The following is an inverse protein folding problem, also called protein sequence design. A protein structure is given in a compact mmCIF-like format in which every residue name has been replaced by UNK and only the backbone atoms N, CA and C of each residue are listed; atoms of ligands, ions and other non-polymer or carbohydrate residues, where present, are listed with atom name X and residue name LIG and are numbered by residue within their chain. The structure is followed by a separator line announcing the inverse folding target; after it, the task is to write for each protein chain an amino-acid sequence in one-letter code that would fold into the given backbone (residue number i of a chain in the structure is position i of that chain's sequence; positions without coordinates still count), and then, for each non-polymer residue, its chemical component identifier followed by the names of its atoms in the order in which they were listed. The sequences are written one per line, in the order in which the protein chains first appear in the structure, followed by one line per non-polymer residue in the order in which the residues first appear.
data_IF_274116067079
#
_entry.id   IF_274116067079
#
_cell.length_a   1.000
_cell.length_b   1.000
_cell.length_c   1.000
_cell.angle_alpha   90.00
_cell.angle_beta   90.00
_cell.angle_gamma   90.00
#
_symmetry.space_group_name_H-M   'P 1'
#
loop_
_entity.id
_entity.type
_entity.pdbx_description
1 polymer ?
#
# COMPACT_ATOMS: atom_id res chain seq x y z
N UNK A 1 -1.40 13.73 9.26
CA UNK A 1 -0.85 12.50 10.29
C UNK A 1 0.50 12.97 11.16
N UNK A 2 1.64 13.43 10.36
CA UNK A 2 2.97 13.00 10.69
C UNK A 2 2.46 13.80 12.34
N UNK A 3 2.28 14.90 12.58
CA UNK A 3 2.32 15.23 13.63
C UNK A 3 1.43 14.86 14.79
N UNK A 4 0.22 14.35 14.30
CA UNK A 4 -0.19 13.13 15.24
C UNK A 4 0.59 12.24 15.82
N UNK A 5 0.84 11.64 14.38
CA UNK A 5 2.26 10.48 14.88
C UNK A 5 2.92 10.80 15.98
N UNK A 6 3.69 11.85 15.84
CA UNK A 6 5.13 12.42 16.72
C UNK A 6 3.98 12.78 17.98
N UNK A 7 2.98 13.20 18.07
CA UNK A 7 2.35 13.47 19.61
C UNK A 7 2.24 12.16 20.36
N UNK A 8 1.34 11.42 19.72
CA UNK A 8 1.03 9.97 20.49
C UNK A 8 2.47 9.59 20.73
N UNK A 9 3.89 9.45 20.20
CA UNK A 9 4.85 8.73 20.09
C UNK A 9 5.67 9.08 21.42
N UNK A 10 5.80 11.10 21.43
CA UNK A 10 5.77 11.54 22.13
C UNK A 10 5.40 11.16 23.81
N UNK A 11 4.16 11.11 23.96
CA UNK A 11 3.24 11.09 24.83
C UNK A 11 3.87 9.23 25.44
N UNK A 12 3.20 8.11 24.43
CA UNK A 12 3.56 6.51 25.11
C UNK A 12 4.40 6.05 24.46
N UNK A 13 5.68 6.57 23.70
CA UNK A 13 6.74 6.08 23.28
C UNK A 13 7.46 4.87 24.72
N UNK A 14 7.61 5.54 26.05
CA UNK A 14 8.42 4.86 27.05
C UNK A 14 7.22 4.11 27.37
N UNK A 15 6.15 3.58 27.22
CA UNK A 15 5.24 2.56 27.87
C UNK A 15 4.92 1.15 26.19
N UNK A 16 4.89 1.86 25.24
CA UNK A 16 4.25 1.27 23.67
C UNK A 16 5.73 0.99 23.46
N UNK A 17 5.99 -0.27 22.82
CA UNK A 17 7.36 -1.03 22.65
C UNK A 17 6.73 -1.23 20.89
N UNK A 18 5.75 -1.83 20.69
CA UNK A 18 5.33 -2.04 18.89
C UNK A 18 4.43 -1.02 18.47
N UNK A 19 4.47 -0.22 17.67
CA UNK A 19 4.01 0.73 16.63
C UNK A 19 3.61 0.15 15.86
N UNK A 20 2.68 0.44 15.04
CA UNK A 20 1.67 0.34 13.20
C UNK A 20 1.42 2.04 12.82
N UNK A 21 2.06 1.76 11.83
CA UNK A 21 1.87 3.37 11.06
C UNK A 21 0.36 2.98 10.13
N UNK A 22 -0.11 2.18 9.78
CA UNK A 22 -0.89 1.52 9.28
C UNK A 22 -1.91 0.54 9.07
N UNK A 23 -2.49 -0.02 9.54
CA UNK A 23 -3.38 -1.30 9.51
C UNK A 23 -4.01 -1.62 7.86
N UNK A 24 -4.04 -2.51 7.07
CA UNK A 24 -4.64 -2.37 6.03
C UNK A 24 -4.75 -1.33 5.12
N UNK A 25 -3.57 -0.21 4.29
CA UNK A 25 -3.55 0.69 3.93
C UNK A 25 -4.37 0.77 2.69
N UNK A 26 -4.36 -0.75 2.22
CA UNK A 26 -5.41 -0.82 0.71
C UNK A 26 -6.43 -0.41 0.68
N UNK A 27 -7.19 -0.93 1.85
CA UNK A 27 -8.29 -1.03 2.10
C UNK A 27 -9.60 0.32 1.81
N UNK A 28 -9.00 1.25 2.32
CA UNK A 28 -9.43 2.82 1.82
C UNK A 28 -9.05 2.86 0.55
N UNK A 29 -7.89 2.44 -0.21
CA UNK A 29 -8.14 3.07 -1.30
C UNK A 29 -9.13 1.83 -2.21
N UNK A 30 -8.98 0.63 -1.95
CA UNK A 30 -9.78 -0.32 -2.96
C UNK A 30 -11.30 0.44 -2.48
N UNK A 31 -11.76 0.42 -1.48
CA UNK A 31 -13.06 0.15 -1.16
C UNK A 31 -13.72 1.60 -1.55
N UNK A 32 -13.01 2.81 -1.41
CA UNK A 32 -13.42 4.56 -1.58
C UNK A 32 -13.30 4.41 -2.50
N UNK A 33 -12.19 4.32 -3.21
CA UNK A 33 -11.78 4.67 -4.29
C UNK A 33 -11.99 3.78 -6.16
N UNK A 34 -11.71 2.36 -5.92
CA UNK A 34 -11.79 1.44 -7.17
C UNK A 34 -13.20 0.95 -7.00
N UNK A 35 -14.20 0.76 -5.76
CA UNK A 35 -15.11 -0.25 -5.05
C UNK A 35 -16.10 0.93 -4.44
N UNK A 36 -17.34 0.68 -3.90
CA UNK A 36 -18.15 1.41 -3.57
C UNK A 36 -18.53 0.98 -2.15
N UNK A 37 -17.70 0.43 -1.36
CA UNK A 37 -18.23 -0.11 -0.04
C UNK A 37 -17.61 0.04 1.01
N UNK A 38 -16.73 1.93 0.86
CA UNK A 38 -16.37 2.63 1.73
C UNK A 38 -16.73 4.21 1.30
N UNK A 39 -16.35 5.01 2.35
CA UNK A 39 -16.74 6.65 2.01
C UNK A 39 -15.40 7.07 1.58
N UNK A 40 -15.06 7.69 0.53
CA UNK A 40 -16.52 8.13 -0.53
C UNK A 40 -17.01 8.01 -1.72
N UNK A 41 -17.00 6.42 -1.55
CA UNK A 41 -17.77 5.92 -2.76
C UNK A 41 -17.43 6.29 -4.28
N UNK A 42 -16.63 6.53 -4.56
CA UNK A 42 -15.76 7.07 -5.85
C UNK A 42 -15.02 5.53 -6.43
N UNK A 43 -15.41 5.82 -7.71
CA UNK A 43 -14.65 4.92 -9.17
C UNK A 43 -13.72 6.12 -9.45
N UNK A 44 -12.65 6.15 -9.09
CA UNK A 44 -11.30 7.05 -10.14
C UNK A 44 -9.97 6.64 -9.48
N UNK A 45 -9.68 5.85 -11.24
CA UNK A 45 -8.77 5.07 -10.31
C UNK A 45 -6.99 6.20 -10.38
N UNK A 46 -7.53 6.96 -10.89
CA UNK A 46 -6.60 8.43 -10.56
C UNK A 46 -6.56 8.92 -9.16
N UNK A 47 -7.98 9.26 -8.56
CA UNK A 47 -7.44 9.26 -6.98
C UNK A 47 -7.44 8.45 -5.97
N UNK A 48 -7.27 6.92 -6.65
CA UNK A 48 -7.09 5.73 -5.81
C UNK A 48 -5.67 5.40 -5.95
N UNK A 49 -4.57 6.00 -6.75
CA UNK A 49 -3.56 6.27 -7.01
C UNK A 49 -3.23 7.32 -6.24
N UNK A 50 -3.42 8.35 -6.26
CA UNK A 50 -3.12 9.70 -5.31
C UNK A 50 -3.25 9.34 -3.82
N UNK A 51 -4.37 8.66 -3.31
CA UNK A 51 -4.64 8.06 -2.25
C UNK A 51 -3.53 7.29 -1.43
N UNK A 52 -3.15 6.14 -2.27
CA UNK A 52 -2.10 5.06 -2.11
C UNK A 52 -1.03 5.44 -1.60
N UNK A 53 -0.48 6.72 -2.49
CA UNK A 53 0.63 7.77 -2.43
C UNK A 53 0.81 7.88 -1.51
N UNK A 54 -0.41 9.00 -0.68
CA UNK A 54 -0.33 9.82 0.45
C UNK A 54 -0.13 8.97 1.06
N UNK A 55 -0.82 8.15 1.55
CA UNK A 55 -0.72 6.46 2.55
C UNK A 55 0.58 6.70 2.67
N UNK A 56 1.35 6.17 1.66
CA UNK A 56 2.53 5.75 1.99
C UNK A 56 3.31 6.66 2.35
N UNK A 57 2.99 8.24 2.22
CA UNK A 57 3.82 9.48 2.16
C UNK A 57 3.84 9.20 4.01
N UNK A 58 2.53 9.17 4.46
CA UNK A 58 1.78 9.68 5.50
C UNK A 58 2.91 8.37 6.43
N UNK A 59 2.81 7.28 6.10
CA UNK A 59 3.68 6.09 6.88
C UNK A 59 5.16 6.52 6.42
N UNK A 60 5.64 7.17 5.47
CA UNK A 60 7.25 7.85 5.78
C UNK A 60 7.01 8.73 6.78
N UNK A 61 6.87 9.41 6.52
CA UNK A 61 6.32 10.64 7.80
C UNK A 61 6.23 10.21 9.48
N UNK A 62 5.66 9.06 9.27
CA UNK A 62 5.78 8.48 10.59
C UNK A 62 6.65 8.07 11.15
N UNK A 63 7.24 7.16 10.10
CA UNK A 63 8.16 6.44 10.43
C UNK A 63 9.79 7.55 10.64
N UNK A 64 9.62 8.22 10.26
CA UNK A 64 11.01 9.50 10.35
C UNK A 64 10.25 10.58 11.53
N UNK A 65 9.80 10.50 11.70
CA UNK A 65 8.85 11.17 13.20
C UNK A 65 9.62 10.00 14.10
N UNK A 66 9.38 8.90 14.22
CA UNK A 66 9.29 7.96 15.51
C UNK A 66 10.96 7.65 15.49
N UNK A 67 11.65 7.70 14.30
CA UNK A 67 13.39 7.27 14.25
C UNK A 67 14.10 8.84 15.15
N UNK A 68 13.43 10.09 14.66
CA UNK A 68 14.26 11.04 15.49
C UNK A 68 13.86 11.15 16.64
N UNK A 69 12.83 11.02 17.39
CA UNK A 69 12.24 10.69 18.90
C UNK A 69 13.68 9.29 19.33
N UNK A 70 14.35 8.54 18.81
CA UNK A 70 14.89 7.90 19.44
C UNK A 70 14.27 6.40 20.04
N UNK A 71 13.41 6.44 20.11
CA UNK A 71 12.43 5.48 20.99
C UNK A 71 13.21 4.32 21.23
N UNK A 72 13.22 3.47 22.02
CA UNK A 72 13.47 1.94 22.15
C UNK A 72 12.87 0.56 22.14
N UNK A 73 11.38 1.26 21.19
CA UNK A 73 10.65 0.26 20.24
C UNK A 73 10.93 0.17 19.36
N UNK A 74 9.68 -0.50 18.03
CA UNK A 74 9.83 -1.01 16.88
C UNK A 74 8.61 -0.42 16.23
N UNK A 75 8.96 -0.28 15.26
CA UNK A 75 7.58 0.93 13.97
C UNK A 75 7.46 -0.24 13.07
N UNK A 76 6.50 -0.61 12.56
CA UNK A 76 6.40 -1.23 11.77
C UNK A 76 4.69 -0.80 10.48
N UNK A 77 4.37 -1.31 9.65
CA UNK A 77 3.43 -2.05 9.04
C UNK A 77 2.71 -2.77 8.96
N UNK A 78 1.04 -2.75 8.94
CA UNK A 78 0.49 -4.20 8.88
C UNK A 78 -0.14 -4.63 7.28
N UNK A 79 -0.20 -5.31 6.63
CA UNK A 79 -0.22 -5.42 5.04
C UNK A 79 -1.31 -6.81 4.95
N UNK A 80 -2.65 -6.38 4.63
CA UNK A 80 -3.68 -7.88 4.11
C UNK A 80 -3.08 -8.00 2.70
N UNK A 81 -2.27 -9.11 2.66
CA UNK A 81 -1.41 -10.21 1.62
C UNK A 81 -2.64 -11.10 1.08
N UNK A 82 -2.91 -11.05 0.13
CA UNK A 82 -4.21 -12.03 -0.54
C UNK A 82 -2.93 -12.69 -1.94
N UNK A 83 -2.53 -13.87 -1.81
CA UNK A 83 -1.82 -14.36 -2.51
C UNK A 83 -3.06 -15.22 -3.44
N UNK A 84 -2.08 -14.48 -5.24
CA UNK A 84 -3.38 -14.90 -6.66
C UNK A 84 -2.90 -15.77 -7.34
N UNK A 85 -3.34 -16.78 -7.22
CA UNK A 85 -3.38 -18.33 -7.81
C UNK A 85 -4.23 -18.19 -9.31
N UNK A 86 -3.66 -18.70 -10.23
CA UNK A 86 -4.25 -18.41 -11.51
C UNK A 86 -5.46 -19.97 -11.59
N UNK A 87 -6.74 -19.84 -12.16
CA UNK A 87 -7.84 -20.36 -12.34
C UNK A 87 -7.47 -21.87 -13.15
N UNK A 88 -6.49 -21.36 -14.21
CA UNK A 88 -6.32 -22.52 -15.14
C UNK A 88 -4.30 -22.03 -15.54
N UNK A 89 -4.06 -23.26 -16.13
CA UNK A 89 -2.66 -23.05 -16.62
C UNK A 89 -2.22 -22.33 -17.68
N UNK A 90 -3.60 -21.36 -18.36
CA UNK A 90 -3.50 -20.19 -19.40
C UNK A 90 -2.28 -19.34 -19.09
N UNK A 91 -1.81 -18.98 -20.12
CA UNK A 91 -0.61 -17.71 -19.96
C UNK A 91 -1.50 -16.38 -20.28
N UNK A 92 -2.76 -16.32 -20.15
CA UNK A 92 -3.98 -15.19 -20.23
C UNK A 92 -4.72 -15.36 -18.58
N UNK A 93 -4.54 -16.25 -17.72
CA UNK A 93 -4.98 -16.50 -16.36
C UNK A 93 -3.51 -16.13 -15.49
N UNK A 94 -2.41 -16.63 -15.59
CA UNK A 94 -1.19 -16.65 -15.46
C UNK A 94 -0.95 -14.49 -15.87
N UNK A 95 -0.93 -14.09 -16.70
CA UNK A 95 -1.43 -12.72 -16.71
C UNK A 95 -2.10 -11.90 -15.70
N UNK A 96 -3.39 -12.04 -15.76
CA UNK A 96 -4.43 -11.50 -15.11
C UNK A 96 -4.19 -12.18 -13.55
N UNK A 97 -3.16 -12.85 -13.12
CA UNK A 97 -3.21 -13.10 -11.43
C UNK A 97 -1.56 -12.49 -11.21
N UNK A 98 -0.87 -12.33 -12.47
CA UNK A 98 0.33 -10.90 -12.12
C UNK A 98 -0.43 -9.87 -12.20
N UNK A 99 -1.03 -9.54 -12.23
CA UNK A 99 -1.40 -8.00 -12.21
C UNK A 99 -2.72 -7.85 -11.01
N UNK A 100 -3.55 -8.80 -10.76
CA UNK A 100 -3.50 -8.77 -9.61
C UNK A 100 -3.33 -8.76 -8.02
N UNK A 101 -1.75 -9.49 -8.43
CA UNK A 101 -0.49 -9.52 -7.23
C UNK A 101 -0.31 -8.05 -7.28
N UNK A 102 -0.05 -7.76 -8.38
CA UNK A 102 0.77 -6.13 -9.00
C UNK A 102 -0.07 -5.12 -8.32
N UNK A 103 -1.19 -4.87 -8.33
CA UNK A 103 -2.24 -4.28 -7.57
C UNK A 103 -2.66 -4.15 -6.35
N UNK A 104 -2.62 -5.61 -5.87
CA UNK A 104 -3.43 -5.87 -4.14
C UNK A 104 -2.19 -6.25 -3.25
N UNK A 105 -1.05 -6.67 -3.77
CA UNK A 105 -0.17 -6.94 -2.75
C UNK A 105 0.96 -5.77 -3.14
N UNK A 106 1.32 -6.06 -4.21
CA UNK A 106 3.20 -5.27 -4.48
C UNK A 106 2.93 -3.70 -4.61
N UNK A 107 2.12 -3.50 -4.86
CA UNK A 107 1.13 -1.90 -4.94
C UNK A 107 1.99 -1.09 -3.68
N UNK A 108 1.58 -1.81 -2.28
CA UNK A 108 1.97 -1.04 -1.44
C UNK A 108 3.69 -2.04 -0.22
N UNK A 109 3.26 -3.41 -0.81
CA UNK A 109 4.74 -4.40 -0.29
C UNK A 109 5.91 -3.45 -0.61
N UNK A 110 5.94 -3.71 -2.12
CA UNK A 110 7.38 -3.33 -2.74
C UNK A 110 8.14 -1.42 -2.57
N UNK A 111 7.06 -0.89 -2.39
CA UNK A 111 7.57 0.37 -1.60
C UNK A 111 8.25 0.62 -0.22
N UNK A 112 7.12 -0.33 0.60
CA UNK A 112 7.54 -0.01 2.01
C UNK A 112 8.11 -1.27 2.83
N UNK A 113 8.29 -2.28 2.07
CA UNK A 113 9.53 -3.43 2.12
C UNK A 113 10.27 -3.88 1.66
N UNK A 114 10.39 -3.32 0.72
CA UNK A 114 11.54 -3.49 -0.85
C UNK A 114 12.14 -1.83 -1.26
N UNK A 115 11.45 -1.39 -0.78
CA UNK A 115 12.21 0.04 -1.17
C UNK A 115 12.14 0.52 -2.84
N UNK A 116 11.24 0.17 -3.25
CA UNK A 116 10.83 0.25 -4.81
C UNK A 116 9.81 0.13 -5.36
N UNK A 117 9.22 0.85 -6.58
CA UNK A 117 7.94 1.25 -7.13
C UNK A 117 8.28 0.38 -8.24
N UNK A 118 6.34 -0.29 -7.93
CA UNK A 118 6.92 -1.93 -8.67
C UNK A 118 6.63 -0.84 -10.21
N UNK A 119 7.97 -0.92 -11.07
CA UNK A 119 7.72 -0.81 -12.65
C UNK A 119 6.65 -1.36 -13.34
N UNK A 120 6.08 -1.79 -13.46
CA UNK A 120 4.82 -2.23 -14.22
C UNK A 120 3.89 -1.76 -13.40
N UNK A 121 3.31 -1.40 -12.40
CA UNK A 121 2.40 -0.64 -12.25
C UNK A 121 2.51 0.57 -12.84
N UNK A 122 3.52 1.35 -11.99
CA UNK A 122 3.61 3.02 -12.57
C UNK A 122 3.42 2.90 -14.43
N UNK A 123 3.97 1.57 -15.46
CA UNK A 123 3.22 2.33 -16.22
C UNK A 123 2.11 1.53 -16.62
N UNK A 124 1.58 0.85 -16.06
CA UNK A 124 0.35 0.77 -16.38
C UNK A 124 -0.51 2.18 -16.04
N UNK A 125 -0.31 2.76 -15.05
CA UNK A 125 -0.93 4.23 -13.86
C UNK A 125 -0.76 5.04 -15.44
N UNK A 126 0.43 5.02 -15.87
CA UNK A 126 1.16 6.07 -16.84
C UNK A 126 0.66 6.03 -17.86
N UNK A 127 -0.14 5.02 -18.20
CA UNK A 127 -0.66 4.73 -19.75
C UNK A 127 -2.21 4.79 -19.50
N UNK A 128 -2.50 5.13 -18.67
CA UNK A 128 -4.09 5.60 -17.84
C UNK A 128 -4.31 6.59 -17.53
N UNK A 129 -3.13 7.79 -17.72
CA UNK A 129 -3.26 9.17 -16.77
C UNK A 129 -3.22 9.13 -15.32
N UNK A 130 -3.45 8.20 -14.84
CA UNK A 130 -3.58 7.43 -13.35
C UNK A 130 -2.32 8.08 -12.31
N UNK A 131 -1.14 8.54 -12.89
CA UNK A 131 0.07 8.91 -11.89
C UNK A 131 -0.08 9.59 -10.93
N UNK A 132 -0.09 9.21 -9.87
CA UNK A 132 -0.19 10.02 -8.50
C UNK A 132 0.84 11.46 -8.46
N UNK A 133 0.04 12.52 -8.26
CA UNK A 133 1.42 14.02 -8.43
C UNK A 133 2.00 13.81 -7.33
N UNK A 134 3.14 13.77 -7.16
CA UNK A 134 4.27 13.82 -6.34
C UNK A 134 5.51 14.48 -6.68
N UNK A 135 6.28 15.21 -5.45
CA UNK A 135 7.47 15.54 -5.70
C UNK A 135 8.77 14.29 -5.44
N UNK A 136 10.00 14.27 -6.30
CA UNK A 136 10.74 13.77 -5.89
C UNK A 136 11.34 13.37 -4.58
N UNK A 137 11.21 14.11 -4.12
CA UNK A 137 11.31 14.35 -2.11
C UNK A 137 10.54 13.89 -1.67
N UNK A 138 9.19 13.64 -1.68
CA UNK A 138 8.34 12.60 -1.64
C UNK A 138 8.46 11.01 -1.82
N UNK A 139 8.80 11.15 -2.75
CA UNK A 139 8.82 9.57 -3.75
C UNK A 139 10.16 9.15 -2.43
N UNK A 140 11.42 10.00 -2.79
CA UNK A 140 12.79 9.71 -2.21
C UNK A 140 12.35 9.02 -0.65
N UNK A 141 11.36 9.82 -0.03
CA UNK A 141 10.97 9.74 1.53
C UNK A 141 10.32 8.18 1.71
N UNK A 142 9.60 8.00 0.90
CA UNK A 142 8.64 6.77 1.24
C UNK A 142 9.81 5.11 0.60
N UNK A 143 10.48 5.71 -0.30
CA UNK A 143 11.82 4.32 0.20
C UNK A 143 13.03 4.71 1.13
N UNK A 144 12.91 5.45 1.58
CA UNK A 144 14.02 5.42 2.96
C UNK A 144 13.35 5.34 3.96
N UNK A 145 12.13 4.71 4.49
CA UNK A 145 11.76 4.78 5.70
C UNK A 145 12.01 3.40 5.59
N UNK A 146 13.01 3.13 6.50
CA UNK A 146 13.11 1.49 7.20
C UNK A 146 11.95 1.24 8.36
N UNK A 147 11.26 0.23 8.33
CA UNK A 147 10.75 -0.52 9.58
C UNK A 147 11.01 -1.82 9.86
N UNK A 148 11.13 -1.96 11.50
CA UNK A 148 11.43 -2.89 12.18
C UNK A 148 10.92 -3.87 11.64
N UNK A 149 9.53 -4.04 11.34
CA UNK A 149 8.84 -5.55 11.08
C UNK A 149 7.51 -5.16 10.03
N UNK A 150 7.12 -6.22 9.59
CA UNK A 150 5.91 -6.41 8.90
C UNK A 150 5.02 -7.02 9.67
N UNK A 151 3.64 -6.74 9.94
CA UNK A 151 2.49 -7.68 10.22
C UNK A 151 1.70 -7.85 8.60
N UNK A 152 1.19 -9.16 8.66
CA UNK A 152 0.36 -9.70 7.54
C UNK A 152 -1.01 -9.94 8.22
N UNK A 153 -2.18 -9.43 7.68
CA UNK A 153 -3.44 -9.39 7.91
C UNK A 153 -3.48 -10.95 6.48
N UNK A 154 -3.98 -11.98 6.93
CA UNK A 154 -4.19 -13.25 6.08
C UNK A 154 -5.30 -14.03 6.25
N UNK A 155 -6.32 -13.74 5.39
CA UNK A 155 -7.47 -14.39 5.55
C UNK A 155 -8.08 -15.62 4.42
N UNK A 156 -7.93 -15.50 2.90
CA UNK A 156 -8.11 -16.09 2.08
C UNK A 156 -7.43 -15.62 0.79
N UNK A 157 -6.47 -16.70 -0.09
CA UNK A 157 -6.02 -16.61 -1.48
C UNK A 157 -7.35 -16.14 -2.24
N UNK A 158 -6.86 -15.46 -3.46
CA UNK A 158 -7.42 -15.55 -4.52
C UNK A 158 -7.69 -16.18 -6.04
N UNK A 159 -8.69 -16.72 -6.47
CA UNK A 159 -8.20 -17.64 -7.58
C UNK A 159 -8.80 -16.67 -8.67
N UNK A 160 -7.85 -16.22 -9.91
CA UNK A 160 -7.71 -15.49 -10.74
C UNK A 160 -8.20 -15.88 -12.03
N UNK A 161 -9.15 -15.85 -12.84
CA UNK A 161 -9.27 -15.59 -14.18
C UNK A 161 -9.29 -14.56 -15.42
N UNK A 162 -8.79 -14.68 -16.07
CA UNK A 162 -8.72 -13.70 -17.47
C UNK A 162 -9.69 -13.46 -17.63
N UNK A 163 -10.20 -11.89 -18.10
CA UNK A 163 -11.72 -11.56 -18.56
C UNK A 163 -11.63 -12.55 -19.97
N UNK A 164 -12.94 -12.59 -20.03
CA UNK A 164 -13.23 -13.49 -21.28
C UNK A 164 -13.85 -12.49 -22.38
N UNK A 165 -14.64 -11.52 -21.69
CA UNK A 165 -15.18 -10.41 -22.63
C UNK A 165 -15.56 -9.25 -21.39
N UNK A 166 -15.74 -8.18 -22.53
CA UNK A 166 -15.91 -6.95 -22.10
C UNK A 166 -16.54 -6.41 -20.77
N UNK A 167 -17.12 -7.46 -20.52
CA UNK A 167 -18.48 -7.24 -19.43
C UNK A 167 -18.60 -8.56 -18.02
N UNK A 168 -17.58 -9.11 -18.43
CA UNK A 168 -17.03 -10.46 -17.16
C UNK A 168 -16.87 -9.82 -15.83
#
# INVERSE_FOLDING_TARGET
FARFARTAFSLFGHKVKYWITFNEPIVPVEGGYLYDFHYPCKKDGRLAAQVAFNIMLAHAKAVTAYRELALAGEIGVVLNLTPSYTLTDSDADKKAAGYADLFFNRSFLDPLVKHEFPKALCEILAAHDCLPTTSKDDAALILSADIDFLGVNYYVPRRVKARESEYD
#
